data_IF_561189398671
#
_entry.id   IF_561189398671
#
_cell.length_a   1.000
_cell.length_b   1.000
_cell.length_c   1.000
_cell.angle_alpha   90.00
_cell.angle_beta   90.00
_cell.angle_gamma   90.00
#
_symmetry.space_group_name_H-M   'P 1'
#
loop_
_entity.id
_entity.type
_entity.pdbx_description
1 polymer ?
#
# COMPACT_ATOMS: atom_id res chain seq x y z
N UNK A 1 -32.79 49.35 35.79
CA UNK A 1 -31.25 48.99 35.53
C UNK A 1 -31.06 47.38 35.47
N UNK A 2 -31.07 46.98 36.74
CA UNK A 2 -30.74 45.53 37.27
C UNK A 2 -31.09 44.05 36.26
N UNK A 3 -31.95 44.75 35.77
CA UNK A 3 -33.04 43.38 34.94
C UNK A 3 -32.10 43.71 33.21
N UNK A 4 -31.81 44.78 33.28
CA UNK A 4 -31.08 45.08 32.00
C UNK A 4 -29.89 44.28 31.84
N UNK A 5 -29.05 44.03 32.80
CA UNK A 5 -28.04 43.36 32.76
C UNK A 5 -27.87 42.29 33.04
N UNK A 6 -29.13 41.68 33.92
CA UNK A 6 -29.11 40.10 33.77
C UNK A 6 -29.50 39.54 32.65
N UNK A 7 -30.00 40.34 31.37
CA UNK A 7 -30.33 39.69 30.40
C UNK A 7 -29.18 40.11 28.98
N UNK A 8 -28.56 41.14 29.31
CA UNK A 8 -26.95 41.40 28.27
C UNK A 8 -26.17 39.81 29.30
N UNK A 9 -25.84 39.74 30.61
CA UNK A 9 -24.53 38.23 30.98
C UNK A 9 -25.62 37.21 30.47
N UNK A 10 -26.50 36.94 30.40
CA UNK A 10 -27.45 35.45 30.04
C UNK A 10 -27.24 35.61 28.14
N UNK A 11 -27.31 36.37 27.40
CA UNK A 11 -26.93 36.42 25.88
C UNK A 11 -25.21 36.55 25.80
N UNK A 12 -24.29 36.68 26.86
CA UNK A 12 -22.97 36.53 27.06
C UNK A 12 -22.89 35.18 27.06
N UNK A 13 -23.10 34.31 27.84
CA UNK A 13 -22.98 32.99 28.09
C UNK A 13 -23.78 32.10 27.42
N UNK A 14 -23.91 32.37 26.66
CA UNK A 14 -24.52 31.69 24.86
C UNK A 14 -23.78 31.91 23.85
N UNK A 15 -22.84 32.43 23.71
CA UNK A 15 -21.51 32.60 22.65
C UNK A 15 -20.32 31.77 23.35
N UNK A 16 -20.80 30.56 23.96
CA UNK A 16 -19.83 29.50 23.68
C UNK A 16 -19.16 28.93 22.56
N UNK A 17 -18.77 29.76 21.91
CA UNK A 17 -18.32 29.20 20.76
C UNK A 17 -18.11 27.85 20.29
N UNK A 18 -18.94 27.08 20.21
CA UNK A 18 -18.39 25.59 19.82
C UNK A 18 -17.18 25.80 18.80
N UNK A 19 -15.62 26.64 18.97
CA UNK A 19 -14.98 26.25 17.88
C UNK A 19 -14.95 24.98 17.12
N UNK A 20 -15.19 24.53 16.11
CA UNK A 20 -14.87 23.62 15.58
C UNK A 20 -13.93 23.09 15.57
N UNK A 21 -13.61 21.92 16.08
CA UNK A 21 -12.36 21.44 16.34
C UNK A 21 -11.52 20.72 14.97
N UNK A 22 -10.89 21.04 14.53
CA UNK A 22 -10.53 20.50 12.91
C UNK A 22 -9.37 19.28 13.38
N UNK A 23 -8.89 18.39 12.50
CA UNK A 23 -7.88 17.44 12.67
C UNK A 23 -7.11 17.28 11.52
N UNK A 24 -5.67 16.61 11.61
CA UNK A 24 -5.42 16.29 10.48
C UNK A 24 -4.48 14.99 10.79
N UNK A 25 -4.11 13.82 9.84
CA UNK A 25 -3.31 12.70 10.19
C UNK A 25 -2.75 12.43 9.08
N UNK A 26 -2.17 11.57 9.37
CA UNK A 26 -0.98 11.30 7.44
C UNK A 26 -1.25 9.66 7.88
N UNK A 27 -2.27 9.53 7.02
CA UNK A 27 -2.63 8.44 6.96
C UNK A 27 -1.97 6.86 6.03
N UNK A 28 -0.82 7.81 5.38
CA UNK A 28 -0.04 6.72 4.54
C UNK A 28 1.08 6.42 5.34
N UNK A 29 1.55 7.01 6.18
CA UNK A 29 2.61 6.91 7.49
C UNK A 29 1.72 5.70 8.30
N UNK A 30 0.54 5.76 8.65
CA UNK A 30 -0.06 4.63 9.76
C UNK A 30 -0.47 3.37 8.54
N UNK A 31 -0.82 3.48 7.36
CA UNK A 31 -0.67 2.11 6.51
C UNK A 31 0.77 1.38 6.48
N UNK A 32 1.37 2.60 5.85
CA UNK A 32 3.23 1.65 5.64
C UNK A 32 3.97 1.38 6.50
N UNK A 33 3.87 1.98 8.18
CA UNK A 33 4.27 1.58 8.60
C UNK A 33 3.79 0.49 10.57
N UNK A 34 2.74 0.40 10.52
CA UNK A 34 1.92 -0.56 10.83
C UNK A 34 2.55 -1.88 10.88
N UNK A 35 2.83 -3.13 11.82
CA UNK A 35 3.46 -4.40 11.85
C UNK A 35 2.64 -5.35 10.95
N UNK A 36 1.22 -5.00 10.68
CA UNK A 36 0.51 -6.05 9.80
C UNK A 36 0.68 -5.37 8.55
N UNK A 37 1.87 -4.13 7.64
CA UNK A 37 2.20 -3.82 6.68
C UNK A 37 3.25 -4.94 6.04
N UNK A 38 4.34 -5.03 7.23
CA UNK A 38 5.67 -5.53 7.49
C UNK A 38 5.06 -6.91 6.77
N UNK A 39 4.45 -7.55 7.65
CA UNK A 39 3.50 -9.10 6.90
C UNK A 39 2.89 -8.97 5.71
N UNK A 40 2.26 -8.47 5.35
CA UNK A 40 1.54 -7.38 4.13
C UNK A 40 2.61 -7.88 2.92
N UNK A 41 3.75 -6.92 3.44
CA UNK A 41 4.94 -6.83 1.86
C UNK A 41 6.26 -8.39 2.52
N UNK A 42 5.98 -8.64 3.55
CA UNK A 42 6.58 -10.51 3.79
C UNK A 42 6.06 -11.43 2.24
N UNK A 43 4.66 -11.29 2.33
CA UNK A 43 3.73 -12.25 1.41
C UNK A 43 4.00 -11.66 0.30
N UNK A 44 3.60 -10.55 -0.06
CA UNK A 44 4.21 -9.95 -1.25
C UNK A 44 5.52 -10.25 -1.96
N UNK A 45 6.64 -10.01 -1.29
CA UNK A 45 8.04 -10.50 -1.29
C UNK A 45 8.07 -12.04 -1.49
N UNK A 46 7.20 -12.79 -0.52
CA UNK A 46 7.34 -14.41 -1.53
C UNK A 46 6.98 -14.84 -2.54
N UNK A 47 5.74 -14.32 -2.75
CA UNK A 47 5.17 -14.33 -3.84
C UNK A 47 5.42 -13.47 -5.39
N UNK A 48 6.28 -13.11 -5.12
CA UNK A 48 7.01 -12.05 -6.18
C UNK A 48 8.24 -12.98 -6.32
N UNK A 49 8.84 -13.68 -5.79
CA UNK A 49 9.88 -14.39 -5.74
C UNK A 49 9.46 -15.76 -6.23
N UNK A 50 8.37 -16.65 -5.89
CA UNK A 50 8.14 -17.59 -6.40
C UNK A 50 7.67 -17.26 -7.93
N UNK A 51 6.77 -16.23 -8.22
CA UNK A 51 6.55 -16.25 -9.73
C UNK A 51 7.87 -15.79 -10.76
N UNK A 52 9.05 -15.21 -10.18
CA UNK A 52 10.29 -14.96 -10.39
C UNK A 52 10.90 -16.66 -10.87
N UNK A 53 11.11 -17.48 -9.78
CA UNK A 53 11.50 -18.55 -10.00
C UNK A 53 10.70 -19.40 -11.48
N UNK A 54 9.29 -18.96 -11.43
CA UNK A 54 8.37 -20.17 -11.98
C UNK A 54 8.76 -19.52 -13.83
N UNK A 55 8.94 -17.85 -13.72
CA UNK A 55 9.43 -17.27 -14.66
C UNK A 55 10.44 -17.54 -15.92
N UNK A 56 11.76 -17.90 -14.76
CA UNK A 56 12.89 -18.49 -15.08
C UNK A 56 12.64 -19.65 -15.49
N UNK A 57 12.34 -20.97 -14.90
CA UNK A 57 12.02 -21.81 -15.21
C UNK A 57 11.64 -22.58 -16.67
N UNK A 58 10.26 -21.57 -17.09
CA UNK A 58 10.03 -21.28 -18.29
C UNK A 58 10.44 -21.00 -19.58
N UNK A 59 11.57 -20.28 -19.23
CA UNK A 59 12.48 -19.56 -19.55
C UNK A 59 13.75 -19.82 -20.14
N UNK A 60 14.17 -21.00 -19.31
CA UNK A 60 15.11 -22.23 -19.33
C UNK A 60 14.53 -23.08 -19.74
N UNK A 61 13.91 -23.24 -20.25
CA UNK A 61 13.22 -24.56 -21.10
C UNK A 61 12.66 -23.84 -22.27
N UNK A 62 12.27 -22.63 -22.36
CA UNK A 62 12.15 -22.31 -23.74
C UNK A 62 14.00 -22.08 -24.84
N UNK A 63 14.96 -21.90 -23.65
CA UNK A 63 15.97 -21.51 -24.10
C UNK A 63 16.82 -22.66 -24.61
N UNK A 64 16.75 -23.47 -23.70
CA UNK A 64 17.13 -25.11 -23.89
C UNK A 64 16.65 -25.45 -25.33
N UNK A 65 15.11 -25.32 -25.55
CA UNK A 65 14.58 -26.02 -26.63
C UNK A 65 14.68 -25.10 -27.90
N UNK A 66 15.45 -24.10 -27.76
CA UNK A 66 15.78 -22.75 -29.39
C UNK A 66 16.94 -23.17 -29.38
N UNK A 67 17.81 -23.70 -28.58
CA UNK A 67 19.40 -24.19 -29.08
C UNK A 67 19.09 -25.55 -29.73
N UNK A 68 18.52 -26.80 -29.39
CA UNK A 68 18.11 -27.88 -30.18
C UNK A 68 17.31 -28.01 -31.11
N UNK A 69 16.87 -26.81 -31.02
CA UNK A 69 16.16 -26.28 -32.90
C UNK A 69 17.12 -26.29 -33.78
N UNK A 70 17.92 -24.87 -33.21
CA UNK A 70 19.12 -24.03 -33.80
C UNK A 70 19.93 -25.31 -34.43
N UNK A 71 20.65 -26.15 -33.55
CA UNK A 71 21.41 -26.82 -34.02
C UNK A 71 21.28 -28.35 -34.89
N UNK A 72 19.63 -28.58 -34.36
CA UNK A 72 18.96 -30.07 -35.20
C UNK A 72 18.20 -29.77 -36.54
N UNK A 73 17.80 -28.15 -36.81
CA UNK A 73 16.77 -28.33 -37.29
C UNK A 73 17.12 -28.77 -39.03
N UNK A 74 18.02 -28.65 -39.45
CA UNK A 74 18.58 -28.80 -40.66
C UNK A 74 18.40 -30.53 -40.80
N UNK A 75 18.66 -31.21 -39.73
CA UNK A 75 18.54 -33.30 -39.65
C UNK A 75 17.45 -33.28 -40.06
N UNK A 76 16.40 -32.66 -39.54
CA UNK A 76 14.87 -33.20 -39.03
C UNK A 76 13.73 -33.50 -40.36
N UNK A 77 13.02 -34.29 -40.32
CA UNK A 77 11.54 -33.96 -41.44
C UNK A 77 11.44 -32.68 -41.27
N UNK A 78 10.77 -32.54 -41.91
CA UNK A 78 9.25 -31.25 -42.45
C UNK A 78 8.41 -31.17 -41.51
N UNK A 79 7.92 -32.51 -41.05
CA UNK A 79 6.88 -32.91 -40.13
C UNK A 79 7.62 -32.46 -38.55
N UNK A 80 8.45 -33.07 -38.40
CA UNK A 80 9.03 -33.11 -37.33
C UNK A 80 9.72 -31.47 -36.56
N UNK A 81 10.28 -30.90 -37.75
CA UNK A 81 10.47 -29.08 -37.63
C UNK A 81 9.11 -28.71 -37.54
N UNK A 82 8.33 -28.60 -38.11
CA UNK A 82 6.93 -27.84 -38.20
C UNK A 82 6.11 -27.85 -36.73
N UNK A 83 6.22 -29.37 -35.90
CA UNK A 83 6.41 -30.05 -34.40
C UNK A 83 6.73 -28.92 -34.01
N UNK A 84 8.08 -28.69 -33.71
CA UNK A 84 9.05 -27.93 -32.77
C UNK A 84 8.42 -26.29 -32.67
N UNK A 85 8.21 -26.00 -34.03
CA UNK A 85 8.60 -24.55 -33.90
C UNK A 85 6.91 -24.47 -33.38
N UNK A 86 6.27 -25.38 -33.75
CA UNK A 86 4.88 -25.09 -32.90
C UNK A 86 5.12 -24.97 -31.27
N UNK A 87 5.67 -25.94 -31.08
CA UNK A 87 6.50 -26.15 -29.26
C UNK A 87 7.05 -24.95 -28.89
N UNK A 88 8.24 -24.49 -29.66
CA UNK A 88 8.86 -23.13 -29.11
C UNK A 88 7.90 -22.07 -29.14
N UNK A 89 6.77 -22.06 -30.31
CA UNK A 89 5.90 -20.90 -30.12
C UNK A 89 4.86 -20.62 -29.47
N UNK A 90 4.51 -21.78 -28.32
CA UNK A 90 3.25 -21.88 -28.01
C UNK A 90 3.90 -22.08 -25.92
N UNK A 91 5.39 -22.19 -25.93
CA UNK A 91 5.77 -21.74 -25.03
C UNK A 91 6.01 -20.35 -24.61
N UNK A 92 6.36 -19.55 -25.72
CA UNK A 92 6.90 -18.39 -26.05
C UNK A 92 5.12 -17.71 -25.94
N UNK A 93 4.13 -18.16 -26.25
CA UNK A 93 2.71 -17.53 -25.91
C UNK A 93 2.83 -17.74 -24.19
N UNK A 94 3.05 -19.12 -23.55
CA UNK A 94 2.39 -19.45 -22.05
C UNK A 94 3.74 -18.10 -21.27
N UNK A 95 4.61 -17.95 -21.85
CA UNK A 95 5.70 -16.84 -20.50
C UNK A 95 5.48 -15.92 -21.07
N UNK A 96 4.54 -15.36 -22.06
CA UNK A 96 3.94 -14.05 -21.89
C UNK A 96 2.27 -13.88 -21.41
N UNK A 97 1.67 -14.56 -21.53
CA UNK A 97 0.25 -14.94 -20.41
C UNK A 97 0.70 -14.87 -19.22
N UNK A 98 1.78 -15.83 -18.49
CA UNK A 98 1.88 -16.35 -17.26
C UNK A 98 2.96 -14.37 -16.73
N UNK A 99 3.25 -13.64 -17.59
CA UNK A 99 3.92 -12.63 -17.41
C UNK A 99 2.94 -11.44 -16.67
N UNK A 100 1.74 -11.50 -18.11
CA UNK A 100 0.48 -10.46 -17.79
C UNK A 100 -0.58 -10.94 -16.46
N UNK A 101 -0.70 -12.69 -15.98
CA UNK A 101 -1.67 -13.04 -15.38
C UNK A 101 -0.49 -12.42 -13.71
N UNK A 102 0.72 -12.77 -13.41
CA UNK A 102 1.20 -12.61 -12.24
C UNK A 102 1.53 -11.52 -11.78
N UNK A 103 1.51 -10.17 -13.18
CA UNK A 103 1.04 -8.90 -12.65
C UNK A 103 -0.23 -8.58 -11.80
N UNK A 104 -1.10 -9.04 -12.57
CA UNK A 104 -2.56 -9.02 -12.00
C UNK A 104 -2.85 -9.29 -10.94
N UNK A 105 -2.39 -10.39 -10.56
CA UNK A 105 -2.37 -11.46 -9.19
C UNK A 105 -1.86 -10.58 -8.56
N UNK A 106 -0.55 -10.12 -8.55
CA UNK A 106 0.37 -8.95 -7.21
C UNK A 106 -0.30 -7.96 -7.18
N UNK A 107 -0.78 -7.37 -8.15
CA UNK A 107 -1.68 -5.86 -7.91
C UNK A 107 -3.09 -6.55 -7.02
N UNK A 108 -3.70 -7.15 -7.24
CA UNK A 108 -4.82 -7.98 -6.51
C UNK A 108 -4.51 -7.95 -5.38
N UNK A 109 -3.35 -8.79 -4.88
CA UNK A 109 -2.30 -9.91 -3.89
C UNK A 109 -2.50 -8.56 -2.86
N UNK A 110 -1.94 -7.39 -3.64
CA UNK A 110 -1.36 -5.90 -2.72
C UNK A 110 -2.53 -4.99 -2.20
N UNK A 111 -3.66 -5.37 -3.20
CA UNK A 111 -5.00 -4.69 -2.40
C UNK A 111 -5.34 -5.44 -1.63
N UNK A 112 -5.85 -6.84 -1.67
CA UNK A 112 -6.16 -7.76 -0.63
C UNK A 112 -5.49 -7.68 0.70
N UNK A 113 -3.92 -7.55 0.50
CA UNK A 113 -3.36 -7.28 1.68
C UNK A 113 -3.49 -6.10 2.75
N UNK A 114 -3.34 -4.86 1.71
CA UNK A 114 -3.16 -3.48 2.36
C UNK A 114 -4.83 -2.57 2.21
N UNK A 115 -5.86 -3.48 2.16
CA UNK A 115 -7.53 -3.02 2.19
C UNK A 115 -8.19 -3.02 3.62
N UNK A 116 -7.49 -4.31 4.57
CA UNK A 116 -8.10 -3.99 6.05
C UNK A 116 -7.39 -3.33 6.86
N UNK A 117 -5.80 -3.21 6.20
CA UNK A 117 -4.69 -2.48 7.23
C UNK A 117 -5.26 -0.40 7.24
N UNK A 118 -5.79 -0.69 6.34
CA UNK A 118 -6.48 0.83 6.10
C UNK A 118 -8.19 1.14 5.99
N UNK A 119 -8.57 0.09 6.36
CA UNK A 119 -10.05 0.07 6.52
C UNK A 119 -9.63 0.03 8.60
N UNK A 120 -8.34 -0.45 8.84
CA UNK A 120 -8.23 -0.69 10.71
C UNK A 120 -7.55 0.88 11.08
N UNK A 121 -7.21 1.77 9.58
CA UNK A 121 -5.98 2.77 10.42
C UNK A 121 -7.40 3.89 10.22
N UNK A 122 -8.72 3.75 9.31
CA UNK A 122 -9.50 4.61 9.10
C UNK A 122 -10.68 4.53 10.46
N UNK A 123 -10.95 2.83 10.91
CA UNK A 123 -11.23 2.65 12.31
C UNK A 123 -10.83 3.84 13.54
N UNK A 124 -9.43 3.41 13.64
CA UNK A 124 -8.91 4.30 14.50
C UNK A 124 -8.56 5.92 14.11
N UNK A 125 -8.56 6.47 13.22
CA UNK A 125 -8.72 7.71 13.48
C UNK A 125 -9.77 8.70 13.77
N UNK A 126 -10.97 7.70 12.91
CA UNK A 126 -12.53 7.77 13.88
C UNK A 126 -12.75 7.64 14.81
N UNK A 127 -12.34 6.42 15.63
CA UNK A 127 -12.30 6.47 17.04
C UNK A 127 -11.49 7.65 18.23
N UNK A 128 -10.14 7.91 17.33
CA UNK A 128 -9.54 9.28 18.25
C UNK A 128 -10.26 10.49 17.67
N UNK A 129 -10.69 10.64 17.04
CA UNK A 129 -11.70 12.03 15.91
C UNK A 129 -12.95 11.96 16.67
N UNK A 130 -13.49 11.53 17.17
CA UNK A 130 -14.70 11.02 18.00
C UNK A 130 -14.49 11.54 19.78
N UNK A 131 -13.36 11.01 20.22
CA UNK A 131 -12.71 11.25 21.73
C UNK A 131 -12.40 12.59 21.75
N UNK A 132 -11.99 13.30 20.85
CA UNK A 132 -11.35 15.03 20.80
C UNK A 132 -13.07 15.52 20.31
N UNK A 133 -13.58 15.29 20.33
CA UNK A 133 -14.74 16.21 19.74
C UNK A 133 -14.65 16.76 18.32
N UNK A 134 -13.97 16.23 17.63
CA UNK A 134 -13.57 16.87 16.25
C UNK A 134 -14.61 16.95 15.36
N UNK A 135 -14.97 17.41 14.45
CA UNK A 135 -15.63 17.87 13.19
C UNK A 135 -15.14 17.43 12.54
N UNK A 136 -14.29 17.10 11.69
CA UNK A 136 -13.36 16.70 10.64
C UNK A 136 -12.44 16.51 10.73
N UNK A 137 -11.67 15.13 10.11
CA UNK A 137 -10.10 14.91 10.11
C UNK A 137 -9.51 15.04 8.70
N UNK A 138 -8.65 15.71 7.82
CA UNK A 138 -7.69 15.64 6.88
C UNK A 138 -6.62 14.98 6.63
N UNK A 139 -6.52 14.47 6.30
CA UNK A 139 -4.98 13.96 5.22
C UNK A 139 -4.24 15.10 5.37
N UNK A 140 -2.76 15.16 5.75
CA UNK A 140 -1.91 16.24 6.29
C UNK A 140 -1.12 16.16 4.77
N UNK A 141 -1.38 15.21 3.59
CA UNK A 141 -1.17 15.79 2.29
C UNK A 141 -1.72 16.42 1.73
N UNK A 142 -2.98 16.42 2.08
CA UNK A 142 -4.05 17.59 0.96
C UNK A 142 -3.79 18.75 1.79
N UNK A 143 -3.32 19.30 2.79
CA UNK A 143 -3.20 20.83 3.35
C UNK A 143 -1.87 21.85 2.73
N UNK A 144 -2.37 22.80 2.05
CA UNK A 144 -1.13 23.69 1.13
C UNK A 144 -0.99 24.15 2.52
N UNK A 145 -1.79 24.34 3.87
CA UNK A 145 -1.56 25.26 4.58
C UNK A 145 -2.30 24.81 5.93
N UNK A 146 -1.80 24.65 7.09
CA UNK A 146 -2.29 24.54 8.33
C UNK A 146 -1.41 25.07 9.70
N UNK A 147 -3.00 25.79 10.37
CA UNK A 147 -2.70 26.46 11.85
C UNK A 147 -2.62 25.92 12.26
N UNK A 148 -1.38 25.43 13.31
CA UNK A 148 -0.80 24.42 14.65
C UNK A 148 -1.79 24.49 15.59
N UNK A 149 -2.32 25.36 16.04
CA UNK A 149 -2.79 26.44 17.23
C UNK A 149 -4.19 26.15 16.90
N UNK A 150 -4.72 26.05 16.01
CA UNK A 150 -6.09 25.62 15.06
C UNK A 150 -6.44 24.26 14.81
N UNK A 151 -5.69 23.30 14.79
CA UNK A 151 -5.95 21.96 13.96
C UNK A 151 -4.97 21.05 15.01
N UNK A 152 -5.64 19.54 15.40
CA UNK A 152 -5.28 18.59 16.33
C UNK A 152 -4.57 17.97 15.12
N UNK A 153 -3.01 17.58 15.44
CA UNK A 153 -2.55 16.23 14.66
C UNK A 153 -2.68 14.65 15.62
N UNK A 154 -3.56 14.42 14.78
CA UNK A 154 -3.74 12.90 15.41
C UNK A 154 -2.78 11.62 14.97
N UNK A 155 -1.67 12.19 14.25
CA UNK A 155 -0.73 11.01 13.81
C UNK A 155 0.07 10.46 15.04
N UNK A 156 0.15 11.04 15.98
CA UNK A 156 0.81 10.36 17.18
C UNK A 156 -0.09 9.22 17.70
N UNK A 157 -1.17 9.83 18.61
CA UNK A 157 -2.07 8.74 18.66
C UNK A 157 -2.51 7.54 17.91
N UNK A 158 -2.61 8.02 16.44
CA UNK A 158 -3.14 6.73 15.78
C UNK A 158 -1.82 5.70 16.07
N UNK A 159 -0.83 6.66 15.62
CA UNK A 159 0.70 5.38 15.54
C UNK A 159 0.34 4.95 16.91
N UNK A 160 0.28 4.95 17.96
CA UNK A 160 0.03 4.20 18.94
C UNK A 160 -0.56 3.46 19.25
N UNK A 161 -1.82 3.63 18.50
CA UNK A 161 -2.76 2.79 18.70
C UNK A 161 -3.17 1.78 17.55
N UNK A 162 -2.25 2.00 16.49
CA UNK A 162 -1.82 0.75 15.15
C UNK A 162 -0.36 0.38 15.88
N UNK A 163 -0.21 0.19 17.16
CA UNK A 163 1.29 -0.54 17.23
C UNK A 163 2.32 0.04 16.87
N UNK A 164 2.55 1.46 16.24
CA UNK A 164 3.82 1.59 15.30
C UNK A 164 5.08 2.10 16.13
N UNK A 165 5.94 1.74 15.84
CA UNK A 165 7.41 2.13 17.21
C UNK A 165 7.50 3.43 16.76
N UNK A 166 7.93 3.98 18.33
CA UNK A 166 8.20 5.44 18.26
C UNK A 166 9.52 5.66 17.08
N UNK A 167 10.52 4.56 16.87
CA UNK A 167 11.45 5.33 16.19
C UNK A 167 11.31 4.81 14.45
N UNK A 168 9.94 4.79 13.79
CA UNK A 168 9.85 4.04 13.01
C UNK A 168 9.48 5.20 12.07
N UNK A 169 10.54 5.35 10.74
CA UNK A 169 9.64 6.69 9.81
C UNK A 169 9.41 5.93 8.89
N UNK A 170 9.50 6.94 7.76
CA UNK A 170 9.07 6.56 6.36
C UNK A 170 10.50 6.86 5.67
N UNK A 171 11.40 7.38 5.77
CA UNK A 171 12.89 7.25 5.82
C UNK A 171 13.47 5.69 6.39
N UNK A 172 13.70 5.34 7.24
CA UNK A 172 13.82 3.94 7.90
C UNK A 172 13.43 2.84 7.09
N UNK A 173 11.92 3.09 6.70
CA UNK A 173 11.23 2.21 6.12
C UNK A 173 12.23 2.26 4.64
N UNK A 174 12.30 2.98 4.42
CA UNK A 174 12.92 3.18 2.62
C UNK A 174 14.49 2.29 2.51
N UNK A 175 15.13 2.94 3.18
CA UNK A 175 16.42 2.31 3.85
C UNK A 175 16.33 0.73 4.13
N UNK A 176 15.23 0.49 4.55
CA UNK A 176 14.76 -1.17 4.92
C UNK A 176 14.47 -2.04 3.83
N UNK A 177 13.97 -1.37 2.96
CA UNK A 177 13.59 -1.53 1.47
C UNK A 177 14.71 -1.73 0.45
N UNK A 178 15.21 -0.62 0.39
CA UNK A 178 16.60 -0.22 -0.63
C UNK A 178 18.03 -1.53 0.16
N UNK A 179 18.13 -2.16 1.21
CA UNK A 179 18.65 -2.77 1.36
C UNK A 179 18.80 -4.26 1.14
N UNK A 180 16.73 -4.63 0.89
CA UNK A 180 16.34 -5.85 0.62
C UNK A 180 16.42 -6.28 -0.51
N UNK A 181 16.74 -5.42 -1.32
CA UNK A 181 16.83 -5.21 -2.92
C UNK A 181 18.04 -5.33 -3.03
N UNK A 182 18.95 -5.08 -2.93
CA UNK A 182 20.27 -5.30 -2.67
C UNK A 182 21.17 -6.75 -2.94
N UNK A 183 20.38 -7.49 -2.10
CA UNK A 183 21.01 -8.72 -1.57
C UNK A 183 20.55 -10.27 -2.97
#
# INVERSE_FOLDING_TARGET
MKKILLVSAMVFATMSCFAQKFGHVNTTELVQLCPEADKAREILKASTAEAQATYKEMADEYNTKLEAYQQKSSSWTGAVRESKEKELAALQQRITEFGENVQQEIDQQQQTQFKPIAEKAKSVIESIAKSKGLVCVFETSSLIYKDASQMVDLTPDARKAMNIPAGRTMESLAAELQAQQSK
#
